data_IF_968421096951
#
_entry.id   IF_968421096951
#
_cell.length_a   1.000
_cell.length_b   1.000
_cell.length_c   1.000
_cell.angle_alpha   90.00
_cell.angle_beta   90.00
_cell.angle_gamma   90.00
#
_symmetry.space_group_name_H-M   'P 1'
#
loop_
_entity.id
_entity.type
_entity.pdbx_description
1 polymer ?
#
# COMPACT_ATOMS: atom_id res chain seq x y z
N UNK A 1 8.31 -41.87 14.97
CA UNK A 1 9.11 -40.98 14.53
C UNK A 1 8.80 -39.60 15.21
N UNK A 2 9.59 -38.82 16.19
CA UNK A 2 9.03 -38.13 17.06
C UNK A 2 8.17 -36.44 16.48
N UNK A 3 7.40 -36.38 16.67
CA UNK A 3 6.80 -34.95 16.49
C UNK A 3 7.65 -34.15 16.99
N UNK A 4 8.46 -33.39 16.86
CA UNK A 4 9.22 -32.31 17.53
C UNK A 4 8.34 -31.00 16.58
N UNK A 5 7.54 -30.44 18.09
CA UNK A 5 6.48 -29.85 18.37
C UNK A 5 7.88 -28.12 18.33
N UNK A 6 7.50 -27.55 17.07
CA UNK A 6 8.42 -26.40 17.22
C UNK A 6 8.10 -25.64 17.97
N UNK A 7 9.04 -25.19 19.17
CA UNK A 7 8.67 -24.40 20.25
C UNK A 7 8.28 -22.91 20.11
N UNK A 8 7.03 -22.67 20.42
CA UNK A 8 6.32 -21.25 20.06
C UNK A 8 7.22 -20.42 20.65
N UNK A 9 7.35 -19.12 20.11
CA UNK A 9 7.45 -17.73 20.47
C UNK A 9 6.81 -17.39 21.58
N UNK A 10 7.29 -17.14 22.80
CA UNK A 10 6.72 -16.63 24.13
C UNK A 10 8.03 -15.93 24.79
N UNK A 11 7.47 -14.99 25.85
CA UNK A 11 7.80 -14.11 26.77
C UNK A 11 8.46 -12.59 26.06
N UNK A 12 9.56 -12.90 26.06
CA UNK A 12 10.35 -11.52 26.18
C UNK A 12 10.28 -11.33 24.28
N UNK A 13 10.64 -13.08 23.90
CA UNK A 13 11.32 -12.93 22.40
C UNK A 13 10.17 -12.17 21.43
N UNK A 14 9.04 -12.48 22.26
CA UNK A 14 7.32 -12.79 21.76
C UNK A 14 6.74 -11.06 21.51
N UNK A 15 7.73 -10.27 22.70
CA UNK A 15 7.30 -9.08 22.43
C UNK A 15 7.88 -8.53 21.13
N UNK A 16 9.24 -8.47 20.61
CA UNK A 16 10.21 -7.85 19.89
C UNK A 16 9.28 -8.44 17.91
N UNK A 17 8.73 -9.45 18.31
CA UNK A 17 7.48 -9.86 17.30
C UNK A 17 6.62 -8.90 16.96
N UNK A 18 6.32 -9.15 18.51
CA UNK A 18 4.57 -8.15 18.30
C UNK A 18 4.84 -6.90 17.72
N UNK A 19 6.17 -6.24 18.17
CA UNK A 19 6.68 -4.78 18.08
C UNK A 19 6.55 -4.48 16.68
N UNK A 20 7.03 -5.70 16.12
CA UNK A 20 7.68 -5.14 14.58
C UNK A 20 6.33 -5.79 13.82
N UNK A 21 5.11 -6.72 14.01
CA UNK A 21 4.10 -6.79 13.56
C UNK A 21 3.12 -6.03 13.88
N UNK A 22 2.92 -4.73 14.98
CA UNK A 22 2.47 -3.88 15.03
C UNK A 22 2.77 -2.52 14.24
N UNK A 23 4.09 -2.42 13.90
CA UNK A 23 4.79 -1.38 12.89
C UNK A 23 4.63 -2.25 11.30
N UNK A 24 4.30 -3.02 11.42
CA UNK A 24 3.96 -3.48 9.74
C UNK A 24 2.29 -3.41 9.52
N UNK A 25 1.68 -3.63 10.64
CA UNK A 25 0.12 -3.08 10.80
C UNK A 25 -0.24 -2.11 10.00
N UNK A 26 0.35 -1.11 10.75
CA UNK A 26 0.08 0.03 10.82
C UNK A 26 -0.02 0.62 9.14
N UNK A 27 1.44 0.11 8.99
CA UNK A 27 1.84 0.14 7.40
C UNK A 27 0.32 -0.25 6.38
N UNK A 28 0.26 -1.40 6.46
CA UNK A 28 -0.91 -2.18 6.15
C UNK A 28 -2.40 -1.61 5.67
N UNK A 29 -2.67 -1.02 7.59
CA UNK A 29 -3.98 -0.03 7.88
C UNK A 29 -4.08 1.50 6.87
N UNK A 30 -2.56 2.21 6.44
CA UNK A 30 -2.07 3.24 6.02
C UNK A 30 -2.50 2.87 4.98
N UNK A 31 -2.27 2.19 3.92
CA UNK A 31 -2.05 1.53 3.01
C UNK A 31 -3.59 1.41 2.43
N UNK A 32 -4.72 0.62 3.22
CA UNK A 32 -5.46 0.09 2.97
C UNK A 32 -6.08 1.96 2.91
N UNK A 33 -6.47 2.18 3.90
CA UNK A 33 -7.58 3.83 4.09
C UNK A 33 -6.83 4.34 2.52
N UNK A 34 -5.77 4.82 2.10
CA UNK A 34 -5.40 5.75 0.86
C UNK A 34 -6.05 4.83 -0.19
N UNK A 35 -5.97 2.97 -0.19
CA UNK A 35 -6.56 2.84 -1.49
C UNK A 35 -7.93 3.03 -1.56
N UNK A 36 -8.57 2.62 -0.45
CA UNK A 36 -10.12 2.73 -0.45
C UNK A 36 -10.39 4.56 -0.69
N UNK A 37 -9.89 5.28 -0.38
CA UNK A 37 -9.97 6.80 -1.09
C UNK A 37 -10.19 6.66 -2.45
N UNK A 38 -8.68 5.90 -2.67
CA UNK A 38 -8.73 5.80 -4.89
C UNK A 38 -9.89 5.26 -5.67
N UNK A 39 -10.31 4.17 -4.64
CA UNK A 39 -10.86 3.76 -4.71
C UNK A 39 -13.01 4.29 -5.00
N UNK A 40 -12.81 4.92 -4.13
CA UNK A 40 -13.88 6.07 -3.63
C UNK A 40 -14.17 6.87 -5.27
N UNK A 41 -12.89 7.30 -5.32
CA UNK A 41 -12.78 8.53 -6.37
C UNK A 41 -12.87 8.20 -7.71
N UNK A 42 -12.44 6.76 -7.59
CA UNK A 42 -12.70 6.03 -9.17
C UNK A 42 -14.47 5.90 -9.61
N UNK A 43 -15.12 5.31 -8.48
CA UNK A 43 -16.38 4.71 -8.86
C UNK A 43 -16.74 6.45 -8.65
N UNK A 44 -16.53 7.48 -8.21
CA UNK A 44 -17.57 8.81 -8.36
C UNK A 44 -16.76 9.83 -9.56
N UNK A 45 -15.88 9.70 -10.12
CA UNK A 45 -15.48 10.10 -11.06
C UNK A 45 -14.88 9.61 -12.43
N UNK A 46 -15.08 8.10 -13.11
CA UNK A 46 -14.85 6.97 -13.79
C UNK A 46 -15.95 6.10 -13.50
N UNK A 47 -17.46 6.55 -13.21
CA UNK A 47 -18.17 5.72 -14.11
C UNK A 47 -18.20 5.31 -15.35
N UNK A 48 -18.24 4.21 -15.69
CA UNK A 48 -18.46 3.50 -17.13
C UNK A 48 -16.91 4.10 -17.90
N UNK A 49 -15.91 4.56 -17.32
CA UNK A 49 -14.71 5.04 -18.30
C UNK A 49 -14.94 6.66 -18.67
N UNK A 50 -15.54 7.66 -18.15
CA UNK A 50 -16.03 8.96 -18.60
C UNK A 50 -14.89 9.61 -19.12
N UNK A 51 -15.29 9.99 -19.76
CA UNK A 51 -14.31 11.40 -21.27
C UNK A 51 -14.43 12.30 -20.32
N UNK A 52 -15.32 12.65 -19.40
CA UNK A 52 -14.79 13.79 -18.74
C UNK A 52 -13.82 14.58 -18.31
N UNK A 53 -13.27 15.54 -19.14
CA UNK A 53 -11.72 16.23 -18.43
C UNK A 53 -11.99 16.20 -16.73
N UNK A 54 -12.94 17.34 -16.21
CA UNK A 54 -13.08 17.57 -14.89
C UNK A 54 -12.72 16.69 -14.04
N UNK A 55 -13.71 15.59 -14.55
CA UNK A 55 -13.74 14.36 -13.84
C UNK A 55 -12.28 13.25 -13.48
N UNK A 56 -11.82 13.73 -14.94
CA UNK A 56 -10.60 12.71 -14.44
C UNK A 56 -9.58 13.85 -14.53
N UNK A 57 -9.45 14.99 -14.14
CA UNK A 57 -8.50 15.75 -13.48
C UNK A 57 -8.95 15.23 -11.89
N UNK A 58 -10.49 15.68 -11.67
CA UNK A 58 -10.50 14.89 -9.74
C UNK A 58 -10.01 14.10 -9.81
N UNK A 59 -9.62 12.90 -10.80
CA UNK A 59 -9.46 11.41 -10.28
C UNK A 59 -7.65 11.37 -10.57
N UNK A 60 -7.14 12.08 -11.21
CA UNK A 60 -5.67 12.34 -11.21
C UNK A 60 -5.19 12.73 -10.08
N UNK A 61 -5.77 14.15 -9.14
CA UNK A 61 -5.45 14.23 -8.47
C UNK A 61 -5.76 13.12 -6.79
N UNK A 62 -6.68 11.92 -7.07
CA UNK A 62 -6.64 10.84 -6.14
C UNK A 62 -5.33 9.72 -6.31
N UNK A 63 -5.43 9.53 -7.44
CA UNK A 63 -4.21 8.76 -8.41
C UNK A 63 -3.07 9.32 -7.95
N UNK A 64 -2.47 10.89 -7.94
CA UNK A 64 -1.38 11.35 -7.38
C UNK A 64 -1.23 11.29 -5.98
N UNK A 65 -2.39 11.38 -5.47
CA UNK A 65 -2.32 11.10 -4.02
C UNK A 65 -1.52 9.07 -3.05
N UNK A 66 -2.24 8.95 -4.42
CA UNK A 66 -2.57 7.67 -4.14
C UNK A 66 -0.76 7.23 -4.36
N UNK A 67 -0.02 7.43 -5.43
CA UNK A 67 1.55 7.27 -5.74
C UNK A 67 1.89 8.12 -4.52
N UNK A 68 1.71 9.29 -4.07
CA UNK A 68 2.35 10.04 -2.88
C UNK A 68 2.51 9.01 -2.02
N UNK A 69 1.19 8.13 -1.25
CA UNK A 69 0.68 7.64 0.23
C UNK A 69 2.11 6.40 -0.15
N UNK A 70 1.88 5.64 -1.31
CA UNK A 70 3.20 4.29 -1.41
C UNK A 70 4.19 4.97 -1.51
N UNK A 71 4.54 6.01 -1.85
CA UNK A 71 6.11 6.62 -1.49
C UNK A 71 6.12 6.88 -0.12
N UNK A 72 5.48 7.00 0.66
CA UNK A 72 5.51 7.27 2.21
C UNK A 72 5.49 5.91 2.51
N UNK A 73 4.48 5.06 2.61
CA UNK A 73 4.76 3.60 2.80
C UNK A 73 6.31 3.36 2.72
N UNK A 74 6.43 3.30 1.43
CA UNK A 74 8.27 2.92 0.97
C UNK A 74 8.94 3.51 2.21
N UNK A 75 9.01 4.75 1.93
CA UNK A 75 9.94 5.50 3.58
C UNK A 75 9.99 5.22 4.95
N UNK A 76 8.64 4.67 5.19
CA UNK A 76 7.93 4.16 6.36
C UNK A 76 8.39 2.60 6.53
N UNK A 77 8.68 2.12 5.83
CA UNK A 77 9.06 0.70 5.76
C UNK A 77 10.84 0.59 5.63
N UNK A 78 11.50 1.82 5.19
CA UNK A 78 12.63 1.56 5.30
C UNK A 78 13.31 2.48 6.24
N UNK A 79 12.68 2.97 7.31
CA UNK A 79 12.45 3.24 8.75
C UNK A 79 12.61 2.57 9.75
N UNK A 80 11.78 1.01 9.44
CA UNK A 80 11.84 -0.27 10.29
C UNK A 80 13.21 -0.53 10.89
N UNK A 81 13.93 -0.35 11.92
CA UNK A 81 15.04 -0.28 12.09
C UNK A 81 15.72 -1.93 12.86
N UNK A 82 14.62 -2.21 13.49
CA UNK A 82 14.76 -3.50 14.35
C UNK A 82 13.66 -4.70 13.43
N UNK A 83 14.42 -5.44 13.18
CA UNK A 83 13.38 -6.77 12.51
C UNK A 83 14.44 -7.79 13.32
N UNK A 84 13.54 -8.77 13.86
CA UNK A 84 14.12 -10.08 14.53
C UNK A 84 14.03 -10.91 13.48
N UNK A 85 15.07 -11.48 13.77
CA UNK A 85 15.58 -12.92 12.51
C UNK A 85 14.63 -13.70 11.69
N UNK A 86 13.79 -14.38 13.07
CA UNK A 86 12.68 -15.46 11.72
C UNK A 86 11.70 -14.44 11.36
N UNK A 87 11.98 -13.32 11.25
CA UNK A 87 10.89 -11.49 10.47
C UNK A 87 11.55 -11.16 9.37
N UNK A 88 12.94 -11.94 9.49
CA UNK A 88 13.36 -11.12 8.05
C UNK A 88 12.82 -11.76 6.85
N UNK A 89 12.32 -12.82 6.14
CA UNK A 89 11.42 -12.90 4.83
C UNK A 89 10.72 -12.49 4.97
N UNK A 90 9.88 -12.03 6.16
CA UNK A 90 8.43 -11.24 6.17
C UNK A 90 8.57 -10.23 5.77
N UNK A 91 9.96 -9.08 6.61
CA UNK A 91 10.52 -8.27 5.83
C UNK A 91 10.35 -7.97 4.53
N UNK A 92 11.29 -8.40 3.88
CA UNK A 92 11.74 -8.41 2.32
C UNK A 92 10.45 -8.59 1.76
N UNK A 93 9.31 -9.75 1.94
CA UNK A 93 8.50 -9.39 1.18
C UNK A 93 7.85 -8.88 1.31
N UNK A 94 6.95 -7.76 2.70
CA UNK A 94 6.49 -6.39 2.64
C UNK A 94 7.11 -5.55 1.88
N UNK A 95 8.58 -5.28 1.89
CA UNK A 95 9.71 -4.03 1.02
C UNK A 95 9.18 -4.90 -0.23
N UNK A 96 9.09 -5.71 -0.93
CA UNK A 96 9.16 -6.28 -2.48
C UNK A 96 7.57 -5.71 -2.78
N UNK A 97 6.44 -6.10 -1.83
CA UNK A 97 5.11 -5.21 -2.28
C UNK A 97 4.70 -4.17 -2.47
N UNK A 98 5.05 -3.43 -1.32
CA UNK A 98 5.46 -1.81 -1.13
C UNK A 98 6.24 -1.27 -2.29
N UNK A 99 7.29 -1.28 -2.86
CA UNK A 99 7.73 -1.52 -4.01
C UNK A 99 7.38 -1.97 -5.38
N UNK A 100 6.53 -2.51 -5.48
CA UNK A 100 5.84 -3.15 -6.72
C UNK A 100 3.95 -2.57 -6.11
N UNK A 101 3.50 -2.10 -5.27
CA UNK A 101 2.46 -1.17 -4.83
C UNK A 101 2.60 0.23 -5.53
N UNK A 102 4.00 1.09 -5.45
CA UNK A 102 4.39 1.91 -5.63
C UNK A 102 4.85 1.71 -7.05
N UNK A 103 5.08 1.15 -7.69
CA UNK A 103 5.47 1.16 -9.37
C UNK A 103 4.29 1.18 -9.54
N UNK A 104 3.03 0.58 -9.74
CA UNK A 104 1.56 0.59 -9.71
C UNK A 104 1.10 2.24 -9.40
N UNK A 105 1.03 2.55 -8.81
CA UNK A 105 0.50 3.37 -7.97
C UNK A 105 0.86 4.92 -9.00
N UNK A 106 2.26 5.15 -9.28
CA UNK A 106 2.97 5.70 -10.24
C UNK A 106 2.39 5.79 -11.65
N UNK A 107 2.18 4.66 -11.98
CA UNK A 107 2.06 4.39 -13.23
C UNK A 107 0.56 4.80 -13.39
N UNK A 108 -0.61 4.06 -12.62
CA UNK A 108 -2.06 5.02 -12.83
C UNK A 108 -2.36 6.42 -12.75
N UNK A 109 -1.26 7.23 -12.08
CA UNK A 109 -1.54 8.38 -12.03
C UNK A 109 -1.08 8.93 -13.39
N UNK A 110 -0.23 8.24 -13.67
CA UNK A 110 0.53 8.65 -15.17
C UNK A 110 -0.35 8.27 -16.43
N UNK A 111 -1.32 7.55 -16.25
CA UNK A 111 -2.11 6.54 -17.30
C UNK A 111 -3.06 7.77 -17.06
N UNK A 112 -3.95 8.27 -15.52
CA UNK A 112 -4.67 8.91 -15.50
C UNK A 112 -4.48 10.50 -16.16
N UNK A 113 -3.42 10.84 -16.01
CA UNK A 113 -2.91 12.49 -16.28
C UNK A 113 -2.68 12.08 -17.68
N UNK A 114 -2.34 11.27 -18.83
CA UNK A 114 -2.34 10.90 -20.07
C UNK A 114 -3.77 10.76 -20.67
N UNK A 115 -4.55 10.44 -20.24
CA UNK A 115 -6.20 10.58 -20.78
C UNK A 115 -7.04 12.19 -20.16
N UNK A 116 -6.42 12.44 -19.31
CA UNK A 116 -7.03 14.02 -18.96
C UNK A 116 -6.11 15.19 -19.95
N UNK A 117 -5.00 15.00 -20.38
CA UNK A 117 -4.19 15.35 -21.57
C UNK A 117 -4.82 14.94 -22.58
N UNK A 118 -5.60 14.17 -23.31
CA UNK A 118 -6.29 13.22 -24.32
C UNK A 118 -5.32 12.56 -25.08
N UNK A 119 -4.01 12.35 -24.17
CA UNK A 119 -2.87 11.24 -25.24
C UNK A 119 -3.67 10.06 -24.96
N UNK A 120 -2.82 8.99 -25.28
CA UNK A 120 -2.80 7.37 -25.29
C UNK A 120 -1.83 7.22 -23.79
N UNK A 121 -2.93 6.26 -23.16
CA UNK A 121 -2.02 5.83 -22.01
C UNK A 121 -1.99 4.28 -22.19
N UNK A 122 -0.64 3.97 -21.93
CA UNK A 122 -0.40 2.62 -21.88
C UNK A 122 -1.05 1.63 -20.74
N UNK A 123 -2.17 1.35 -20.98
CA UNK A 123 -2.99 0.45 -19.79
C UNK A 123 -2.24 -0.87 -20.31
N UNK A 124 -2.26 -1.52 -20.60
CA UNK A 124 -1.16 -2.26 -20.89
C UNK A 124 -0.24 -2.49 -19.47
N UNK A 125 0.57 -1.51 -19.63
CA UNK A 125 1.50 -1.60 -18.81
C UNK A 125 1.21 -1.47 -17.09
N UNK A 126 -0.02 -0.33 -16.76
CA UNK A 126 -0.48 -0.21 -15.71
C UNK A 126 -1.48 -1.70 -15.07
N UNK A 127 -1.73 -2.60 -16.07
CA UNK A 127 -2.69 -3.94 -15.77
C UNK A 127 -1.40 -4.75 -15.55
N UNK A 128 -0.27 -4.84 -15.67
CA UNK A 128 0.80 -5.65 -15.37
C UNK A 128 1.63 -5.10 -14.25
N UNK A 129 1.37 -4.08 -14.02
CA UNK A 129 2.11 -3.44 -12.45
C UNK A 129 0.98 -3.67 -11.05
N UNK A 130 -0.04 -4.19 -11.82
CA UNK A 130 -1.43 -3.99 -10.76
C UNK A 130 -1.33 -5.83 -10.37
N UNK A 131 -1.32 -6.27 -11.55
CA UNK A 131 -1.03 -8.11 -11.00
C UNK A 131 -0.13 -8.10 -10.21
N UNK A 132 1.26 -7.45 -10.62
CA UNK A 132 2.59 -7.94 -9.95
C UNK A 132 2.49 -7.56 -8.60
N UNK A 133 1.91 -6.19 -8.08
CA UNK A 133 1.38 -6.22 -7.11
C UNK A 133 0.72 -6.60 -5.95
N UNK A 134 -0.33 -7.19 -6.93
CA UNK A 134 -1.36 -8.12 -6.16
C UNK A 134 -0.96 -9.64 -5.59
N UNK A 135 0.69 -9.96 -6.46
CA UNK A 135 0.96 -11.21 -6.80
C UNK A 135 2.00 -10.97 -5.43
N UNK A 136 2.69 -9.66 -5.24
CA UNK A 136 3.78 -9.77 -3.73
C UNK A 136 3.21 -9.33 -2.73
N UNK A 137 2.19 -8.81 -2.66
CA UNK A 137 1.25 -8.48 -1.66
C UNK A 137 0.66 -10.12 -1.16
N UNK A 138 -0.23 -10.92 -2.12
CA UNK A 138 -0.09 -12.17 -1.66
C UNK A 138 1.21 -13.24 -1.01
N UNK A 139 2.18 -12.73 -1.53
CA UNK A 139 3.26 -13.76 -1.15
C UNK A 139 3.58 -13.06 0.28
N UNK A 140 3.64 -11.96 0.83
CA UNK A 140 3.91 -11.22 1.53
C UNK A 140 2.83 -11.61 2.99
N UNK A 141 1.75 -11.74 2.31
CA UNK A 141 0.29 -12.15 3.68
C UNK A 141 0.70 -13.55 3.92
N UNK A 142 1.32 -14.22 2.88
CA UNK A 142 1.49 -15.90 2.93
C UNK A 142 2.63 -15.94 3.95
N UNK A 143 4.07 -14.79 3.95
CA UNK A 143 4.98 -14.78 4.82
C UNK A 143 4.72 -15.04 6.40
N UNK A 144 3.75 -13.82 6.55
CA UNK A 144 3.41 -13.10 7.73
C UNK A 144 2.36 -14.51 8.48
N UNK A 145 1.29 -14.95 7.78
CA UNK A 145 0.76 -16.17 8.01
C UNK A 145 1.60 -17.40 8.86
N UNK A 146 2.63 -17.50 7.76
CA UNK A 146 3.43 -18.37 8.26
C UNK A 146 4.23 -18.02 9.50
N UNK A 147 4.56 -16.99 9.73
CA UNK A 147 5.67 -16.15 11.16
C UNK A 147 4.42 -16.31 12.19
N UNK A 148 3.27 -16.16 12.18
CA UNK A 148 2.10 -15.44 12.61
C UNK A 148 1.65 -17.37 13.76
N UNK A 149 1.33 -18.06 12.54
CA UNK A 149 1.55 -19.66 13.45
C UNK A 149 2.69 -20.46 14.00
N UNK A 150 3.60 -19.17 14.44
CA UNK A 150 4.75 -19.57 15.28
C UNK A 150 4.42 -18.85 16.75
N UNK A 151 3.85 -17.76 16.86
CA UNK A 151 3.20 -17.23 17.54
C UNK A 151 2.32 -17.90 18.39
N UNK A 152 2.40 -17.49 19.99
CA UNK A 152 0.92 -18.41 21.19
C UNK A 152 0.10 -16.85 21.05
N UNK A 153 -0.62 -16.88 20.07
CA UNK A 153 -1.45 -15.37 20.38
C UNK A 153 -2.63 -15.75 20.44
N UNK A 154 -3.28 -15.19 21.48
CA UNK A 154 -5.12 -15.03 21.53
C UNK A 154 -5.70 -13.88 20.42
N UNK A 155 -7.19 -14.07 20.41
CA UNK A 155 -7.83 -13.65 19.54
C UNK A 155 -7.78 -12.32 20.35
N UNK A 156 -7.73 -12.13 21.42
CA UNK A 156 -7.77 -10.58 21.51
C UNK A 156 -6.48 -9.82 21.82
N UNK A 157 -5.19 -10.78 21.82
CA UNK A 157 -3.67 -9.95 21.34
C UNK A 157 -4.39 -9.40 19.53
N UNK A 158 -4.69 -10.29 18.58
CA UNK A 158 -5.13 -10.16 17.40
C UNK A 158 -5.74 -8.72 17.54
N UNK A 159 -7.08 -8.88 18.01
CA UNK A 159 -7.85 -7.47 17.93
C UNK A 159 -6.79 -6.33 18.47
N UNK A 160 -6.20 -6.40 19.81
CA UNK A 160 -5.52 -5.41 19.83
C UNK A 160 -4.34 -4.56 19.07
N UNK A 161 -3.72 -5.66 18.81
CA UNK A 161 -2.83 -4.96 17.30
C UNK A 161 -3.97 -4.56 16.39
N UNK A 162 -4.99 -4.80 15.86
CA UNK A 162 -5.55 -4.04 14.59
C UNK A 162 -6.35 -2.87 15.61
N UNK A 163 -6.52 -2.74 16.93
CA UNK A 163 -7.02 -1.68 17.26
C UNK A 163 -5.97 -0.57 17.46
N UNK A 164 -4.41 -0.95 17.55
CA UNK A 164 -3.49 0.25 17.58
C UNK A 164 -3.16 0.76 16.33
N UNK A 165 -3.11 -0.12 15.50
CA UNK A 165 -2.90 -0.28 14.16
C UNK A 165 -3.77 0.85 13.76
N UNK A 166 -5.06 0.46 13.77
CA UNK A 166 -6.52 1.83 13.72
C UNK A 166 -6.22 3.08 14.25
N UNK A 167 -6.01 3.20 15.17
CA UNK A 167 -5.79 4.53 16.31
C UNK A 167 -4.26 4.93 15.92
N UNK A 168 -3.34 4.71 15.25
CA UNK A 168 -2.40 5.08 14.81
C UNK A 168 -2.29 5.92 13.46
N UNK A 169 -3.53 5.61 12.71
CA UNK A 169 -3.44 5.73 11.41
C UNK A 169 -5.01 6.91 11.67
N UNK A 170 -5.44 6.59 12.14
CA UNK A 170 -6.37 7.75 12.42
C UNK A 170 -5.93 9.18 12.83
N UNK A 171 -4.84 8.96 14.03
CA UNK A 171 -3.95 10.07 14.14
C UNK A 171 -2.91 10.74 13.73
N UNK A 172 -2.95 9.71 12.77
CA UNK A 172 -1.60 10.32 11.45
C UNK A 172 -2.17 11.10 10.65
N UNK A 173 -0.79 12.15 11.19
CA UNK A 173 -1.00 13.75 10.32
C UNK A 173 -0.41 13.80 8.80
N UNK A 174 0.19 12.84 8.08
CA UNK A 174 0.32 13.01 6.72
C UNK A 174 -0.76 13.20 6.22
N UNK A 175 0.07 14.37 4.87
CA UNK A 175 -0.44 14.90 4.20
C UNK A 175 -0.14 14.57 2.60
N UNK A 176 -0.28 14.49 1.51
CA UNK A 176 -0.29 14.82 0.52
C UNK A 176 -0.05 16.36 -0.04
N UNK A 177 1.24 16.00 -0.98
CA UNK A 177 1.75 17.32 -1.58
C UNK A 177 0.60 18.04 -2.63
N UNK A 178 0.55 19.04 -2.28
CA UNK A 178 -0.68 19.54 -3.65
C UNK A 178 0.07 19.57 -5.10
N UNK A 179 -0.23 18.44 -5.72
CA UNK A 179 -0.17 18.64 -6.84
C UNK A 179 -1.24 19.51 -8.14
N UNK A 180 -0.34 20.75 -8.44
CA UNK A 180 -1.06 21.42 -9.78
C UNK A 180 -0.95 20.91 -10.99
N UNK A 181 -1.89 20.38 -11.02
CA UNK A 181 -2.08 20.24 -13.20
C UNK A 181 -2.43 21.68 -13.60
N UNK A 182 -1.60 21.45 -14.45
CA UNK A 182 -1.75 22.75 -15.63
C UNK A 182 -1.88 22.51 -17.16
N UNK A 183 -2.92 22.39 -17.69
CA UNK A 183 -3.39 21.29 -18.96
C UNK A 183 -2.62 22.15 -20.14
N UNK A 184 -1.36 21.37 -20.29
CA UNK A 184 -0.67 22.11 -21.36
C UNK A 184 -1.76 23.09 -22.52
N UNK A 185 -1.61 24.17 -22.47
CA UNK A 185 -2.61 24.96 -23.95
C UNK A 185 -1.75 24.40 -24.98
N UNK A 186 -2.71 23.97 -25.56
CA UNK A 186 -2.66 23.68 -27.13
C UNK A 186 -2.41 25.16 -27.94
N UNK A 187 -0.99 25.11 -28.03
CA UNK A 187 -0.72 26.28 -28.59
C UNK A 187 -1.66 26.05 -30.27
N UNK A 188 -2.80 26.92 -30.41
CA UNK A 188 -3.32 27.18 -31.69
C UNK A 188 -2.18 27.42 -32.99
N UNK A 189 -1.72 26.81 -33.85
CA UNK A 189 -0.88 26.88 -35.07
C UNK A 189 -2.27 27.87 -35.92
N UNK A 190 -1.50 28.95 -35.87
CA UNK A 190 -2.60 29.81 -37.23
C UNK A 190 -1.86 28.78 -38.34
#
# INVERSE_FOLDING_TARGET
MGLFSKKKIEGDELLSYLDYIGEEWKLKTFQQKEAELYTQALETYNPQSSKDVEALVQLLGAANRLAQSAAELMRRKDAITSVPDKATSLFFAWHAAYNDYLAWAAAQADAIAAKAANEVADMTKVKELQTKSEDSRAEAEDEEQKLMKNFKLTDADIDQLLDRAEQFVQQDKWRPRTVTYKPKSRMSGR
#
